data_IF_202462958866
#
_entry.id   IF_202462958866
#
_cell.length_a   1.000
_cell.length_b   1.000
_cell.length_c   1.000
_cell.angle_alpha   90.00
_cell.angle_beta   90.00
_cell.angle_gamma   90.00
#
_symmetry.space_group_name_H-M   'P 1'
#
loop_
_entity.id
_entity.type
_entity.pdbx_description
1 polymer ?
#
# COMPACT_ATOMS: atom_id res chain seq x y z
N UNK A 1 47.88 34.35 17.30
CA UNK A 1 47.84 34.62 18.50
C UNK A 1 46.70 35.13 18.69
N UNK A 2 45.13 34.83 19.33
CA UNK A 2 45.11 35.43 21.32
C UNK A 2 45.34 37.06 21.03
N UNK A 3 44.74 38.07 21.04
CA UNK A 3 43.25 38.18 22.08
C UNK A 3 42.00 39.20 21.67
N UNK A 4 41.41 39.23 22.22
CA UNK A 4 40.58 39.42 23.88
C UNK A 4 39.28 39.75 23.65
N UNK A 5 38.02 39.65 24.20
CA UNK A 5 37.10 40.40 25.17
C UNK A 5 36.09 41.52 23.92
N UNK A 6 35.28 41.83 24.52
CA UNK A 6 33.62 40.93 25.38
C UNK A 6 32.34 42.46 25.16
N UNK A 7 31.16 42.03 25.13
CA UNK A 7 30.23 42.58 25.75
C UNK A 7 29.62 43.96 25.02
N UNK A 8 28.78 43.63 24.86
CA UNK A 8 27.14 45.08 25.12
C UNK A 8 26.34 44.63 25.02
N UNK A 9 25.15 45.00 25.61
CA UNK A 9 23.34 44.26 25.81
C UNK A 9 22.83 45.42 24.90
N UNK A 10 21.76 44.91 24.45
CA UNK A 10 20.24 45.71 24.00
C UNK A 10 19.83 44.62 23.58
N UNK A 11 18.61 44.50 23.68
CA UNK A 11 17.52 44.20 24.02
C UNK A 11 16.58 45.68 23.52
N UNK A 12 15.98 45.37 22.06
CA UNK A 12 14.22 46.23 21.57
C UNK A 12 13.91 45.28 21.19
N UNK A 13 12.90 45.47 22.16
CA UNK A 13 11.62 44.90 21.48
C UNK A 13 10.60 45.46 20.44
N UNK A 14 10.38 44.36 19.15
CA UNK A 14 9.69 45.31 18.36
C UNK A 14 9.43 44.54 16.90
N UNK A 15 8.20 43.57 17.24
CA UNK A 15 7.27 44.10 16.86
C UNK A 15 7.01 43.96 15.02
N UNK A 16 6.44 42.40 15.09
CA UNK A 16 4.96 42.65 13.86
C UNK A 16 5.79 43.03 12.44
N UNK A 17 5.76 42.33 11.43
CA UNK A 17 5.45 42.43 10.11
C UNK A 17 5.35 41.14 9.69
N UNK A 18 4.13 40.60 9.32
CA UNK A 18 3.40 39.44 8.57
C UNK A 18 4.62 38.66 7.71
N UNK A 19 4.47 37.54 7.59
CA UNK A 19 3.56 36.47 6.86
C UNK A 19 3.27 35.33 7.21
N UNK A 20 2.47 35.21 8.10
CA UNK A 20 1.64 33.79 8.40
C UNK A 20 1.19 33.23 6.75
N UNK A 21 2.72 32.51 6.53
CA UNK A 21 1.92 31.97 5.39
C UNK A 21 1.04 30.57 5.50
N UNK A 22 -0.25 30.93 5.10
CA UNK A 22 -1.10 29.40 4.73
C UNK A 22 -0.28 28.74 3.53
N UNK A 23 0.62 28.20 4.56
CA UNK A 23 0.21 26.37 3.85
C UNK A 23 -1.43 26.04 3.95
N UNK A 24 -2.01 26.30 2.69
CA UNK A 24 -3.44 25.23 2.11
C UNK A 24 -2.73 24.05 2.44
N UNK A 25 -3.52 23.89 3.61
CA UNK A 25 -3.28 22.10 3.84
C UNK A 25 -4.17 21.66 2.65
N UNK A 26 -3.96 21.69 1.92
CA UNK A 26 -3.98 20.85 0.86
C UNK A 26 -4.96 18.98 1.46
N UNK A 27 -6.37 19.42 1.45
CA UNK A 27 -6.75 17.81 2.38
C UNK A 27 -6.13 16.92 1.69
N UNK A 28 -5.14 15.62 2.00
CA UNK A 28 -4.68 15.29 2.16
C UNK A 28 -5.69 13.63 2.02
N UNK A 29 -6.33 13.53 0.77
CA UNK A 29 -7.29 12.34 0.68
C UNK A 29 -7.34 10.88 1.11
N UNK A 30 -6.47 11.03 2.23
CA UNK A 30 -5.76 9.55 3.13
C UNK A 30 -7.49 8.80 3.11
N UNK A 31 -7.75 7.86 2.36
CA UNK A 31 -8.72 6.84 2.78
C UNK A 31 -8.13 5.35 2.97
N UNK A 32 -9.05 4.72 3.50
CA UNK A 32 -8.57 3.40 4.28
C UNK A 32 -9.69 2.53 4.34
N UNK A 33 -10.23 1.32 3.85
CA UNK A 33 -10.83 0.52 3.55
C UNK A 33 -10.45 -0.99 4.33
N UNK A 34 -11.24 -1.19 5.28
CA UNK A 34 -10.68 -2.24 6.10
C UNK A 34 -11.99 -3.09 6.71
N UNK A 35 -11.57 -4.62 6.33
CA UNK A 35 -12.47 -5.57 6.30
C UNK A 35 -12.37 -6.76 6.72
N UNK A 36 -12.65 -7.75 7.73
CA UNK A 36 -12.39 -8.45 8.58
C UNK A 36 -13.65 -9.34 8.70
N UNK A 37 -13.51 -10.89 8.52
CA UNK A 37 -14.04 -12.15 8.63
C UNK A 37 -12.90 -13.40 8.90
N UNK A 38 -14.51 -13.89 10.35
CA UNK A 38 -13.73 -15.22 11.24
C UNK A 38 -14.53 -16.09 10.94
N UNK A 39 -14.14 -17.40 10.62
CA UNK A 39 -14.94 -18.55 10.21
C UNK A 39 -14.84 -19.39 11.10
N UNK A 40 -15.62 -20.16 11.82
CA UNK A 40 -16.02 -20.62 13.20
C UNK A 40 -16.56 -22.02 12.79
N UNK A 41 -16.61 -22.69 11.74
CA UNK A 41 -17.25 -23.45 11.63
C UNK A 41 -16.45 -25.24 11.45
N UNK A 42 -15.69 -25.65 12.24
CA UNK A 42 -15.28 -26.57 12.19
C UNK A 42 -14.34 -26.65 13.16
N UNK A 43 -14.31 -27.64 14.05
CA UNK A 43 -13.69 -28.13 15.68
C UNK A 43 -12.17 -27.87 15.07
N UNK A 44 -11.34 -26.57 15.97
CA UNK A 44 -10.07 -26.39 16.51
C UNK A 44 -9.71 -25.90 14.57
N UNK A 45 -10.22 -25.08 13.89
CA UNK A 45 -9.57 -24.32 13.22
C UNK A 45 -10.02 -22.90 12.97
N UNK A 46 -9.86 -22.16 13.91
CA UNK A 46 -10.32 -20.04 13.45
C UNK A 46 -9.05 -19.77 12.45
N UNK A 47 -10.08 -19.32 11.62
CA UNK A 47 -9.35 -18.76 9.93
C UNK A 47 -9.81 -17.50 10.81
N UNK A 48 -8.56 -16.51 9.65
CA UNK A 48 -8.47 -15.26 9.37
C UNK A 48 -8.49 -14.74 8.45
N UNK A 49 -9.29 -13.91 7.64
CA UNK A 49 -9.61 -13.17 6.88
C UNK A 49 -9.39 -12.05 7.08
N UNK A 50 -8.76 -11.22 6.24
CA UNK A 50 -8.75 -9.36 6.34
C UNK A 50 -8.30 -8.93 4.86
N UNK A 51 -8.89 -7.91 4.21
CA UNK A 51 -8.30 -6.95 3.02
C UNK A 51 -8.16 -5.95 3.61
N UNK A 52 -7.17 -4.90 3.45
CA UNK A 52 -7.04 -3.40 3.52
C UNK A 52 -6.89 -3.08 2.18
N UNK A 53 -7.25 -1.72 2.25
CA UNK A 53 -6.78 -0.74 1.21
C UNK A 53 -6.46 0.10 1.89
N UNK A 54 -5.25 0.61 1.52
CA UNK A 54 -4.40 1.92 2.19
C UNK A 54 -4.56 3.27 0.69
N UNK A 55 -5.36 4.00 0.41
CA UNK A 55 -5.07 4.90 -0.75
C UNK A 55 -4.33 6.61 0.47
N UNK A 56 -3.25 6.67 0.33
CA UNK A 56 -2.49 7.56 0.76
C UNK A 56 -2.45 8.78 -0.54
N UNK A 57 -1.79 9.97 -0.35
CA UNK A 57 -1.37 10.32 -1.31
C UNK A 57 -0.41 9.85 -2.31
N UNK A 58 0.80 9.90 -1.83
CA UNK A 58 2.09 8.94 -3.44
C UNK A 58 1.62 7.12 -3.50
N UNK A 59 0.87 7.13 -2.61
CA UNK A 59 1.13 5.56 -2.34
C UNK A 59 -0.52 4.91 -2.36
N UNK A 60 -0.65 3.60 -3.54
CA UNK A 60 -1.94 2.78 -3.17
C UNK A 60 -1.12 1.22 -2.91
N UNK A 61 -1.58 1.12 -1.77
CA UNK A 61 -0.97 -0.39 -0.94
C UNK A 61 -2.94 -0.86 -0.70
N UNK A 62 -2.94 -2.51 -1.34
CA UNK A 62 -3.66 -3.50 -1.18
C UNK A 62 -2.46 -4.98 -0.36
N UNK A 63 -3.34 -5.35 1.29
CA UNK A 63 -2.94 -6.16 1.87
C UNK A 63 -4.26 -7.40 2.11
N UNK A 64 -3.95 -8.26 1.92
CA UNK A 64 -5.01 -9.20 1.60
C UNK A 64 -4.23 -10.44 2.09
N UNK A 65 -5.19 -11.25 3.18
CA UNK A 65 -4.85 -12.40 3.96
C UNK A 65 -6.20 -12.74 3.99
N UNK A 66 -6.58 -14.89 3.18
CA UNK A 66 -7.06 -15.12 3.01
C UNK A 66 -7.30 -16.62 3.21
N UNK A 67 -7.77 -17.78 2.53
CA UNK A 67 -7.86 -19.01 3.13
C UNK A 67 -6.81 -19.73 2.47
N UNK A 68 -5.90 -21.12 3.25
CA UNK A 68 -4.91 -21.71 2.46
C UNK A 68 -5.26 -22.21 1.20
N UNK A 69 -6.39 -22.99 1.46
CA UNK A 69 -6.93 -23.38 -0.27
C UNK A 69 -6.79 -22.91 -1.21
N UNK A 70 -7.26 -21.08 -1.33
CA UNK A 70 -7.46 -20.19 -2.23
C UNK A 70 -6.25 -19.58 -2.83
N UNK A 71 -5.16 -20.01 -2.04
CA UNK A 71 -3.99 -19.64 -3.03
C UNK A 71 -3.53 -19.99 -4.46
N UNK A 72 -4.45 -21.20 -4.36
CA UNK A 72 -4.23 -21.79 -5.85
C UNK A 72 -4.77 -20.88 -7.39
N UNK A 73 -6.27 -20.19 -6.46
CA UNK A 73 -7.20 -19.36 -7.47
C UNK A 73 -6.71 -17.53 -7.47
N UNK A 74 -5.96 -17.17 -6.33
CA UNK A 74 -5.52 -15.85 -6.23
C UNK A 74 -4.12 -16.18 -7.56
N UNK A 75 -3.33 -16.99 -7.23
CA UNK A 75 -2.17 -17.43 -8.16
C UNK A 75 -2.68 -16.91 -9.71
N UNK A 76 -3.69 -18.17 -9.81
CA UNK A 76 -4.22 -17.91 -10.94
C UNK A 76 -5.04 -16.38 -11.90
N UNK A 77 -5.88 -16.01 -11.28
CA UNK A 77 -6.09 -14.95 -11.25
C UNK A 77 -5.12 -13.43 -11.58
N UNK A 78 -3.83 -13.70 -10.74
CA UNK A 78 -2.71 -12.49 -10.95
C UNK A 78 -2.00 -12.85 -11.83
N UNK A 79 -2.21 -14.33 -12.33
CA UNK A 79 -1.07 -14.25 -13.69
C UNK A 79 -1.95 -13.89 -15.08
N UNK A 80 -3.43 -14.28 -14.66
CA UNK A 80 -4.12 -13.82 -16.00
C UNK A 80 -3.94 -11.70 -16.17
N UNK A 81 -4.16 -11.32 -14.80
CA UNK A 81 -4.30 -9.77 -14.79
C UNK A 81 -2.21 -9.63 -15.50
N UNK A 82 -1.30 -9.83 -14.80
CA UNK A 82 0.09 -9.39 -14.46
C UNK A 82 0.86 -10.14 -15.50
N UNK A 83 0.61 -11.24 -16.23
CA UNK A 83 0.91 -12.15 -17.21
C UNK A 83 2.30 -12.92 -16.64
N UNK A 84 3.18 -13.36 -17.47
CA UNK A 84 4.24 -14.63 -16.69
C UNK A 84 5.20 -13.81 -17.28
N UNK A 85 5.34 -13.14 -18.20
CA UNK A 85 6.56 -12.41 -18.72
C UNK A 85 7.64 -11.49 -17.31
N UNK A 86 6.68 -10.64 -16.68
CA UNK A 86 7.27 -10.19 -14.99
C UNK A 86 7.22 -10.91 -14.02
N UNK A 87 6.71 -12.36 -13.63
CA UNK A 87 6.72 -12.80 -12.92
C UNK A 87 8.42 -13.72 -12.39
N UNK A 88 8.34 -13.22 -11.34
CA UNK A 88 10.01 -14.00 -10.68
C UNK A 88 9.03 -14.66 -9.62
N UNK A 89 9.89 -15.86 -9.65
CA UNK A 89 9.54 -17.11 -8.52
C UNK A 89 10.56 -17.58 -7.69
N UNK A 90 10.35 -17.30 -6.35
CA UNK A 90 11.35 -17.43 -5.31
C UNK A 90 10.77 -18.07 -4.12
N UNK A 91 11.44 -19.50 -4.05
CA UNK A 91 10.79 -20.20 -3.45
C UNK A 91 9.22 -20.44 -3.11
N UNK A 92 8.48 -20.01 -2.01
CA UNK A 92 7.03 -19.83 -1.80
C UNK A 92 6.64 -18.53 -2.24
N UNK A 93 7.27 -17.74 -3.07
CA UNK A 93 7.13 -16.55 -3.24
C UNK A 93 6.81 -16.30 -4.66
N UNK A 94 5.28 -15.50 -5.35
CA UNK A 94 5.30 -15.34 -6.77
C UNK A 94 5.32 -13.85 -6.45
N UNK A 95 5.89 -13.04 -7.33
CA UNK A 95 6.15 -11.39 -6.90
C UNK A 95 6.22 -10.92 -8.86
N UNK A 96 5.20 -9.87 -9.04
CA UNK A 96 5.50 -9.04 -10.23
C UNK A 96 5.99 -7.90 -10.04
N UNK A 97 6.88 -7.60 -10.78
CA UNK A 97 7.72 -5.86 -10.10
C UNK A 97 7.30 -5.55 -11.71
N UNK A 98 7.41 -3.92 -11.58
CA UNK A 98 7.57 -2.99 -13.18
C UNK A 98 8.59 -1.56 -12.71
N UNK A 99 9.44 -1.56 -12.92
CA UNK A 99 10.11 -0.84 -12.64
C UNK A 99 10.12 0.54 -13.78
N UNK A 100 11.09 2.00 -13.96
CA UNK A 100 10.54 2.79 -14.91
C UNK A 100 11.61 3.74 -14.27
N UNK A 101 13.17 3.56 -14.56
CA UNK A 101 14.02 4.55 -14.72
C UNK A 101 14.82 4.21 -13.55
N UNK A 102 14.54 2.81 -13.31
CA UNK A 102 15.06 2.26 -11.82
C UNK A 102 14.14 2.43 -10.36
N UNK A 103 13.40 2.74 -10.64
CA UNK A 103 12.27 3.08 -9.40
C UNK A 103 11.18 1.89 -9.48
N UNK A 104 10.58 1.92 -8.45
CA UNK A 104 9.50 0.69 -8.78
C UNK A 104 8.17 1.56 -8.75
N UNK A 105 7.25 0.89 -9.84
CA UNK A 105 5.95 1.77 -9.82
C UNK A 105 4.95 0.66 -9.38
N UNK A 106 5.04 -0.62 -9.30
CA UNK A 106 4.44 -1.31 -8.74
C UNK A 106 5.20 -2.52 -8.03
N UNK A 107 5.02 -3.22 -6.82
CA UNK A 107 5.04 -4.43 -6.66
C UNK A 107 4.00 -5.19 -5.99
N UNK A 108 3.91 -6.84 -6.77
CA UNK A 108 2.88 -7.62 -6.68
C UNK A 108 3.43 -8.79 -6.05
N UNK A 109 3.53 -8.97 -4.63
CA UNK A 109 3.65 -9.91 -3.90
C UNK A 109 2.75 -11.20 -3.25
N UNK A 110 2.43 -12.02 -3.76
CA UNK A 110 2.03 -13.40 -3.33
C UNK A 110 3.07 -14.12 -2.16
N UNK A 111 2.56 -14.62 -1.09
CA UNK A 111 3.53 -15.48 -0.29
C UNK A 111 2.60 -16.37 0.64
N UNK A 112 2.80 -17.71 0.45
CA UNK A 112 2.01 -18.26 1.07
C UNK A 112 0.32 -17.54 1.06
N UNK A 113 -0.49 -17.85 2.30
CA UNK A 113 -2.10 -16.90 2.06
C UNK A 113 -1.93 -15.35 2.33
N UNK A 114 -1.13 -14.83 2.07
CA UNK A 114 -0.71 -13.26 1.62
C UNK A 114 -0.15 -12.50 0.36
N UNK A 115 -1.58 -11.56 0.32
CA UNK A 115 -0.91 -10.81 -0.78
C UNK A 115 -0.82 -9.48 -0.32
N UNK A 116 0.11 -8.48 -1.18
CA UNK A 116 0.84 -7.47 -1.13
C UNK A 116 0.89 -7.06 -2.04
N UNK A 117 0.21 -5.68 -2.22
CA UNK A 117 0.07 -4.88 -3.47
C UNK A 117 0.59 -3.72 -3.35
N UNK A 118 1.93 -2.78 -3.87
CA UNK A 118 1.76 -1.50 -3.58
C UNK A 118 2.30 -1.27 -4.71
N UNK A 119 1.78 0.65 -5.10
CA UNK A 119 1.93 1.41 -6.38
C UNK A 119 2.76 2.76 -5.67
N UNK A 120 3.69 3.16 -6.70
CA UNK A 120 3.73 4.33 -6.27
C UNK A 120 2.94 5.28 -6.97
N UNK A 121 2.19 6.15 -6.89
CA UNK A 121 1.45 6.88 -7.54
C UNK A 121 2.05 8.57 -8.33
N UNK A 122 3.03 9.02 -7.96
CA UNK A 122 3.99 9.52 -8.59
C UNK A 122 4.62 9.23 -9.91
N UNK A 123 5.05 7.62 -9.91
CA UNK A 123 4.90 7.03 -11.20
C UNK A 123 4.14 6.92 -12.27
N UNK A 124 2.58 6.20 -11.16
CA UNK A 124 2.06 5.14 -11.89
C UNK A 124 1.50 6.15 -12.45
N UNK A 125 0.44 6.28 -13.82
CA UNK A 125 -0.51 6.22 -14.41
C UNK A 125 -1.85 6.78 -14.03
N UNK A 126 -3.29 7.45 -14.05
CA UNK A 126 -4.38 7.35 -13.46
C UNK A 126 -5.14 5.70 -13.88
N UNK A 127 -4.78 5.31 -15.23
CA UNK A 127 -5.43 4.35 -15.58
C UNK A 127 -4.70 2.92 -14.80
N UNK A 128 -3.75 2.93 -14.79
CA UNK A 128 -2.70 2.02 -13.53
C UNK A 128 -3.35 2.08 -12.31
N UNK A 129 -3.68 3.30 -11.56
CA UNK A 129 -4.11 3.24 -10.45
C UNK A 129 -5.63 2.79 -10.18
N UNK A 130 -5.85 3.20 -11.41
CA UNK A 130 -7.95 2.63 -11.33
C UNK A 130 -7.41 1.18 -11.96
N UNK A 131 -7.30 0.55 -12.54
CA UNK A 131 -6.92 -0.84 -12.93
C UNK A 131 -6.54 -1.20 -11.42
N UNK A 132 -5.26 -1.10 -10.75
CA UNK A 132 -5.16 -1.52 -9.54
C UNK A 132 -6.63 -1.32 -8.17
N UNK A 133 -7.21 -0.63 -8.58
CA UNK A 133 -8.06 -0.51 -7.74
C UNK A 133 -9.40 -1.48 -8.09
N UNK A 134 -9.71 -1.62 -9.00
CA UNK A 134 -10.41 -2.91 -9.47
C UNK A 134 -10.21 -4.07 -9.26
N UNK A 135 -8.86 -4.23 -9.41
CA UNK A 135 -8.62 -5.60 -9.24
C UNK A 135 -8.05 -5.94 -8.05
N UNK A 136 -8.25 -4.75 -6.67
CA UNK A 136 -8.46 -5.10 -5.37
C UNK A 136 -9.87 -5.46 -4.74
N UNK A 137 -10.98 -4.81 -5.48
CA UNK A 137 -12.28 -5.21 -5.73
C UNK A 137 -12.31 -6.63 -5.98
N UNK A 138 -11.75 -7.36 -7.03
CA UNK A 138 -11.86 -8.61 -7.45
C UNK A 138 -11.03 -9.79 -6.37
N UNK A 139 -9.93 -8.92 -6.05
CA UNK A 139 -9.19 -10.19 -4.95
C UNK A 139 -10.24 -10.11 -3.67
N UNK A 140 -10.68 -9.15 -3.22
CA UNK A 140 -11.66 -8.91 -2.30
C UNK A 140 -13.11 -9.94 -2.30
N UNK A 141 -13.57 -10.24 -3.33
CA UNK A 141 -14.82 -10.76 -3.66
C UNK A 141 -13.91 -12.31 -3.98
N UNK A 142 -13.36 -12.51 -4.56
CA UNK A 142 -12.66 -14.11 -4.69
C UNK A 142 -12.00 -14.33 -3.40
N UNK A 143 -11.79 -13.98 -2.59
CA UNK A 143 -11.02 -13.99 -1.30
C UNK A 143 -12.00 -14.38 0.10
N UNK A 144 -13.40 -13.43 -0.51
CA UNK A 144 -14.75 -13.74 0.60
C UNK A 144 -15.59 -15.10 0.09
N UNK A 145 -15.41 -15.46 -1.21
CA UNK A 145 -16.24 -16.13 -1.08
C UNK A 145 -15.61 -17.65 -0.39
N UNK A 146 -16.91 -18.40 0.42
CA UNK A 146 -16.60 -19.63 1.48
C UNK A 146 -16.16 -20.79 0.24
N UNK A 147 -15.85 -22.06 0.64
CA UNK A 147 -15.92 -23.09 -0.08
C UNK A 147 -17.62 -23.34 -0.12
N UNK A 148 -18.01 -23.40 -1.07
CA UNK A 148 -18.98 -23.71 -1.73
C UNK A 148 -19.30 -25.26 -1.34
N UNK A 149 -19.53 -26.00 -0.34
CA UNK A 149 -20.13 -27.14 -0.14
C UNK A 149 -20.70 -27.93 -1.01
#
# INVERSE_FOLDING_TARGET
MKTLILIITSLVLGLLTTNAQTTETSSSKSSSEISFTYDTDDENKKFYRSFVTLDMDNDYRIKIRFMKYMKSNVKSYLIDQFGKENLIIKEDTYLWTKELEDEEVYEVKLRGNRLRINVNKELASDKLIKRFGQIGRELKELTSESERS
#
